data_IF_986582380798
#
_entry.id   IF_986582380798
#
_cell.length_a   1.000
_cell.length_b   1.000
_cell.length_c   1.000
_cell.angle_alpha   90.00
_cell.angle_beta   90.00
_cell.angle_gamma   90.00
#
_symmetry.space_group_name_H-M   'P 1'
#
loop_
_entity.id
_entity.type
_entity.pdbx_description
1 polymer ?
#
# COMPACT_ATOMS: atom_id res chain seq x y z
N UNK A 1 27.82 54.67 23.17
CA UNK A 1 27.35 52.84 22.90
C UNK A 1 26.52 52.20 23.46
N UNK A 2 24.98 53.08 23.35
CA UNK A 2 23.84 52.37 24.35
C UNK A 2 22.87 52.02 23.65
N UNK A 3 22.90 52.53 21.95
CA UNK A 3 21.44 52.53 20.83
C UNK A 3 21.70 51.06 20.27
N UNK A 4 22.94 50.41 19.74
CA UNK A 4 22.90 49.11 19.28
C UNK A 4 22.53 47.63 19.81
N UNK A 5 22.70 47.85 20.95
CA UNK A 5 22.29 46.51 21.71
C UNK A 5 20.70 45.73 21.63
N UNK A 6 19.56 47.09 21.49
CA UNK A 6 18.60 46.59 21.37
C UNK A 6 17.73 46.15 20.51
N UNK A 7 18.50 46.20 19.30
CA UNK A 7 17.76 45.79 18.08
C UNK A 7 17.85 44.24 17.80
N UNK A 8 18.64 43.47 18.38
CA UNK A 8 18.98 41.87 18.20
C UNK A 8 18.44 40.93 19.21
N UNK A 9 17.11 41.79 19.99
CA UNK A 9 16.91 40.73 20.92
C UNK A 9 15.61 40.82 19.92
N UNK A 10 14.82 41.13 19.20
CA UNK A 10 13.20 41.25 18.68
C UNK A 10 13.34 40.13 17.65
N UNK A 11 14.58 39.53 16.58
CA UNK A 11 14.83 38.78 15.34
C UNK A 11 14.49 36.96 15.94
N UNK A 12 14.52 36.92 17.41
CA UNK A 12 14.88 35.59 18.01
C UNK A 12 13.47 34.74 18.08
N UNK A 13 12.75 35.11 18.21
CA UNK A 13 11.28 35.03 19.31
C UNK A 13 10.69 34.15 18.18
N UNK A 14 9.98 34.47 16.34
CA UNK A 14 9.87 33.76 15.52
C UNK A 14 9.98 32.71 14.77
N UNK A 15 10.82 32.02 15.11
CA UNK A 15 11.56 30.82 14.58
C UNK A 15 11.45 29.53 15.50
N UNK A 16 10.39 29.79 16.14
CA UNK A 16 9.73 28.44 16.71
C UNK A 16 9.23 27.07 15.60
N UNK A 17 9.79 26.56 14.96
CA UNK A 17 9.79 25.98 13.82
C UNK A 17 8.17 24.83 14.87
N UNK A 18 7.26 24.96 13.55
CA UNK A 18 5.87 24.28 14.18
C UNK A 18 6.69 22.83 13.70
N UNK A 19 6.95 22.25 14.83
CA UNK A 19 6.96 20.47 15.19
C UNK A 19 5.84 20.05 14.67
N UNK A 20 5.31 19.82 13.50
CA UNK A 20 3.98 19.31 12.39
C UNK A 20 3.55 17.62 13.95
N UNK A 21 2.76 17.76 14.86
CA UNK A 21 2.15 16.90 15.24
C UNK A 21 2.23 15.44 14.50
N UNK A 22 2.47 14.22 15.11
CA UNK A 22 2.79 13.17 14.31
C UNK A 22 0.71 13.18 13.59
N UNK A 23 0.90 12.84 12.29
CA UNK A 23 -0.74 12.72 11.60
C UNK A 23 -0.95 11.34 12.60
N UNK A 24 -2.17 11.62 13.34
CA UNK A 24 -2.55 10.18 14.35
C UNK A 24 -3.67 9.17 12.70
N UNK A 25 -3.41 8.08 13.27
CA UNK A 25 -3.47 7.04 12.42
C UNK A 25 -5.63 6.85 12.83
N UNK A 26 -5.78 7.02 10.89
CA UNK A 26 -7.49 6.91 10.92
C UNK A 26 -8.06 5.74 12.44
N UNK A 27 -8.70 6.06 13.06
CA UNK A 27 -9.10 4.99 14.18
C UNK A 27 -9.73 4.25 13.91
N UNK A 28 -10.30 3.83 12.56
CA UNK A 28 -10.30 2.23 11.92
C UNK A 28 -9.89 1.94 11.99
N UNK A 29 -8.07 2.00 11.61
CA UNK A 29 -6.77 0.99 11.37
C UNK A 29 -6.67 0.18 12.95
N UNK A 30 -6.93 0.64 14.26
CA UNK A 30 -7.25 0.55 15.27
C UNK A 30 -7.66 -0.93 15.53
N UNK A 31 -8.88 -1.44 14.61
CA UNK A 31 -10.01 -2.43 15.33
C UNK A 31 -10.26 -3.11 13.90
N UNK A 32 -9.36 -2.47 12.67
CA UNK A 32 -9.91 -3.47 11.54
C UNK A 32 -9.82 -4.77 11.44
N UNK A 33 -10.15 -5.34 10.37
CA UNK A 33 -10.26 -6.95 10.19
C UNK A 33 -9.12 -7.20 9.14
N UNK A 34 -7.99 -7.77 9.02
CA UNK A 34 -7.00 -7.59 7.82
C UNK A 34 -6.83 -8.89 7.19
N UNK A 35 -7.39 -8.91 5.53
CA UNK A 35 -7.55 -10.62 5.00
C UNK A 35 -5.76 -10.19 4.11
N UNK A 36 -4.92 -11.05 4.42
CA UNK A 36 -4.33 -10.98 3.57
C UNK A 36 -4.04 -12.40 2.01
N UNK A 37 -3.80 -11.33 1.07
CA UNK A 37 -4.13 -12.52 -0.63
C UNK A 37 -2.90 -12.70 -1.19
N UNK A 38 -3.01 -13.75 -1.16
CA UNK A 38 -2.14 -14.49 -2.42
C UNK A 38 -3.12 -14.67 -3.35
N UNK A 39 -3.01 -13.97 -4.60
CA UNK A 39 -3.86 -14.04 -6.05
C UNK A 39 -3.58 -14.88 -6.09
N UNK A 40 -2.35 -15.61 -6.96
CA UNK A 40 -1.60 -17.07 -7.61
C UNK A 40 -2.70 -17.87 -6.92
N UNK A 41 -2.52 -17.79 -5.83
CA UNK A 41 -3.00 -19.40 -5.14
C UNK A 41 -4.32 -19.77 -4.44
N UNK A 42 -5.15 -18.03 -4.09
CA UNK A 42 -6.30 -18.33 -3.69
C UNK A 42 -7.46 -18.92 -4.74
N UNK A 43 -7.23 -18.92 -5.81
CA UNK A 43 -7.91 -19.56 -6.60
C UNK A 43 -6.96 -20.38 -7.52
N UNK A 44 -7.81 -21.37 -8.71
CA UNK A 44 -7.07 -22.07 -9.57
C UNK A 44 -6.04 -21.34 -10.53
N UNK A 45 -7.06 -20.71 -11.07
CA UNK A 45 -6.78 -19.41 -12.22
C UNK A 45 -5.69 -18.06 -11.74
N UNK A 46 -5.96 -18.17 -10.46
CA UNK A 46 -5.00 -17.04 -10.30
C UNK A 46 -4.87 -15.89 -10.49
N UNK A 47 -5.80 -15.19 -10.96
CA UNK A 47 -6.21 -13.89 -11.20
C UNK A 47 -7.16 -12.46 -10.45
N UNK A 48 -6.99 -11.86 -10.96
CA UNK A 48 -8.17 -10.86 -10.30
C UNK A 48 -9.42 -10.66 -10.47
N UNK A 49 -9.86 -11.43 -11.91
CA UNK A 49 -10.93 -11.77 -12.42
C UNK A 49 -11.92 -12.72 -11.07
N UNK A 50 -11.12 -13.97 -11.14
CA UNK A 50 -11.33 -14.76 -10.69
C UNK A 50 -11.38 -14.81 -9.20
N UNK A 51 -10.63 -13.67 -8.52
CA UNK A 51 -11.10 -13.70 -7.03
C UNK A 51 -12.15 -12.51 -6.84
N UNK A 52 -12.37 -11.75 -7.63
CA UNK A 52 -13.14 -10.68 -7.62
C UNK A 52 -14.91 -11.39 -6.92
N UNK A 53 -14.72 -12.64 -7.64
CA UNK A 53 -16.56 -13.44 -7.30
C UNK A 53 -16.10 -13.80 -6.02
N UNK A 54 -14.93 -13.74 -4.98
CA UNK A 54 -14.94 -14.05 -3.53
C UNK A 54 -15.53 -13.15 -2.74
N UNK A 55 -15.22 -11.38 -3.20
CA UNK A 55 -15.42 -10.12 -2.25
C UNK A 55 -16.58 -10.58 -1.62
N UNK A 56 -17.77 -11.10 -2.13
CA UNK A 56 -19.16 -11.34 -1.15
C UNK A 56 -18.52 -11.77 0.17
N UNK A 57 -18.16 -13.35 -0.15
CA UNK A 57 -17.81 -14.02 1.09
C UNK A 57 -16.87 -13.06 1.97
N UNK A 58 -15.78 -12.84 1.74
CA UNK A 58 -14.96 -11.89 2.48
C UNK A 58 -15.56 -10.88 3.01
N UNK A 59 -16.37 -10.02 2.50
CA UNK A 59 -17.13 -9.18 3.65
C UNK A 59 -18.39 -9.78 4.69
N UNK A 60 -18.66 -10.59 4.00
CA UNK A 60 -19.55 -11.18 5.00
C UNK A 60 -19.58 -11.91 6.33
N UNK A 61 -17.61 -12.16 6.09
CA UNK A 61 -16.54 -13.03 6.72
C UNK A 61 -16.15 -11.67 7.90
N UNK A 62 -16.51 -10.37 7.61
CA UNK A 62 -16.32 -9.24 8.48
C UNK A 62 -14.70 -8.69 7.91
N UNK A 63 -14.18 -8.78 7.04
CA UNK A 63 -12.88 -8.65 6.49
C UNK A 63 -13.29 -7.18 6.02
N UNK A 64 -12.11 -6.34 6.56
CA UNK A 64 -12.27 -5.10 5.95
C UNK A 64 -11.21 -4.01 5.34
N UNK A 65 -10.26 -5.42 5.31
CA UNK A 65 -8.91 -4.40 4.48
C UNK A 65 -8.60 -5.68 3.92
N UNK A 66 -8.21 -5.84 2.47
CA UNK A 66 -7.66 -6.71 1.62
C UNK A 66 -6.29 -6.42 1.66
N UNK A 67 -5.18 -7.10 1.95
CA UNK A 67 -3.56 -6.80 2.09
C UNK A 67 -3.56 -7.41 0.87
N UNK A 68 -3.11 -7.36 -0.39
CA UNK A 68 -2.86 -8.09 -1.58
C UNK A 68 -0.86 -8.34 -1.40
N UNK A 69 -0.42 -9.26 -1.39
CA UNK A 69 0.77 -9.99 -1.77
C UNK A 69 1.01 -8.98 -3.26
N UNK A 70 2.42 -8.85 -3.57
CA UNK A 70 2.97 -7.96 -4.46
C UNK A 70 2.32 -8.17 -5.98
N UNK A 71 1.59 -7.62 -6.52
CA UNK A 71 0.74 -7.42 -7.68
C UNK A 71 1.75 -7.08 -8.89
N UNK A 72 3.20 -7.51 -9.03
CA UNK A 72 3.95 -6.65 -9.86
C UNK A 72 4.47 -7.82 -10.50
N UNK A 73 5.83 -7.32 -12.14
CA UNK A 73 6.42 -8.54 -12.58
C UNK A 73 7.02 -8.96 -11.68
N UNK A 74 7.86 -10.36 -11.77
CA UNK A 74 8.45 -10.90 -11.03
C UNK A 74 10.37 -10.42 -12.08
N UNK A 75 11.13 -10.37 -11.31
CA UNK A 75 12.43 -10.74 -11.88
C UNK A 75 12.67 -12.10 -12.56
N UNK A 76 13.53 -12.20 -13.72
CA UNK A 76 13.78 -13.23 -14.76
C UNK A 76 15.05 -13.85 -14.00
N UNK A 77 16.25 -12.71 -13.08
CA UNK A 77 17.47 -13.06 -13.51
C UNK A 77 17.86 -13.40 -12.15
N UNK A 78 18.48 -14.53 -11.88
CA UNK A 78 18.49 -14.86 -10.78
C UNK A 78 17.32 -15.57 -9.60
N UNK A 79 16.61 -15.97 -11.03
CA UNK A 79 14.82 -16.36 -10.77
C UNK A 79 15.20 -17.67 -9.32
N UNK A 80 14.97 -17.88 -8.23
CA UNK A 80 14.51 -18.90 -7.51
C UNK A 80 12.97 -20.04 -7.98
N UNK A 81 13.02 -21.32 -8.40
CA UNK A 81 12.26 -22.02 -8.76
C UNK A 81 11.68 -21.65 -10.33
N UNK A 82 10.63 -21.87 -10.56
CA UNK A 82 9.81 -21.95 -11.89
C UNK A 82 9.20 -20.71 -12.03
N UNK A 83 8.71 -20.19 -10.84
CA UNK A 83 7.36 -19.31 -10.48
C UNK A 83 8.05 -18.02 -10.11
N UNK A 84 9.15 -18.16 -9.07
CA UNK A 84 10.16 -16.83 -8.69
C UNK A 84 9.27 -16.08 -7.18
N UNK A 85 9.90 -15.82 -6.67
CA UNK A 85 9.10 -15.11 -5.44
C UNK A 85 8.26 -13.42 -5.94
N UNK A 86 7.32 -13.47 -5.62
CA UNK A 86 6.29 -12.02 -5.16
C UNK A 86 7.12 -10.62 -4.82
N UNK A 87 7.99 -10.65 -4.21
CA UNK A 87 8.89 -9.66 -3.09
C UNK A 87 10.40 -9.92 -4.38
N UNK A 88 10.52 -10.52 -5.35
CA UNK A 88 11.69 -10.33 -6.56
C UNK A 88 11.14 -9.38 -7.34
N UNK A 89 10.73 -8.08 -7.54
CA UNK A 89 10.14 -6.92 -8.58
C UNK A 89 11.07 -6.67 -9.73
N UNK A 90 10.37 -6.82 -10.72
CA UNK A 90 10.99 -6.21 -12.00
C UNK A 90 10.30 -4.73 -12.03
N UNK A 91 9.56 -4.91 -12.20
CA UNK A 91 8.97 -3.07 -12.18
C UNK A 91 7.52 -2.69 -11.66
N UNK A 92 7.97 -2.07 -10.64
CA UNK A 92 7.26 -1.51 -9.61
C UNK A 92 6.06 -0.41 -9.93
N UNK A 93 5.71 -0.22 -11.15
CA UNK A 93 4.67 0.46 -12.06
C UNK A 93 3.78 -0.40 -12.72
N UNK A 94 3.97 -1.48 -12.86
CA UNK A 94 3.35 -2.79 -14.38
C UNK A 94 2.58 -3.68 -12.92
N UNK A 95 1.17 -3.98 -13.47
CA UNK A 95 1.05 -5.28 -13.25
C UNK A 95 1.82 -6.57 -13.91
N UNK A 96 1.87 -7.33 -12.99
CA UNK A 96 1.87 -8.67 -13.42
C UNK A 96 1.20 -9.34 -14.34
N UNK A 97 1.27 -9.66 -15.57
CA UNK A 97 0.58 -10.02 -16.27
C UNK A 97 -0.33 -11.55 -16.14
N UNK A 98 0.54 -12.20 -14.81
CA UNK A 98 -0.30 -13.71 -14.68
C UNK A 98 -1.83 -13.38 -14.14
N UNK A 99 -1.90 -12.04 -13.38
CA UNK A 99 -2.93 -11.86 -12.74
C UNK A 99 -3.99 -11.17 -13.07
N UNK A 100 -3.72 -10.23 -14.44
CA UNK A 100 -4.61 -10.07 -15.46
C UNK A 100 -3.49 -8.23 -15.39
N UNK A 101 -4.47 -7.15 -16.40
CA UNK A 101 -4.24 -6.68 -16.89
C UNK A 101 -4.48 -4.97 -15.67
N UNK A 102 -3.98 -3.99 -15.88
CA UNK A 102 -4.32 -3.17 -14.69
C UNK A 102 -5.36 -2.32 -14.88
N UNK A 103 -6.47 -2.89 -15.74
CA UNK A 103 -7.93 -2.37 -15.92
C UNK A 103 -8.59 -3.55 -14.77
N UNK A 104 -7.93 -4.61 -15.28
CA UNK A 104 -8.58 -6.32 -13.82
C UNK A 104 -8.34 -5.69 -12.63
N UNK A 105 -6.85 -5.12 -12.47
CA UNK A 105 -7.04 -4.54 -11.04
C UNK A 105 -7.72 -3.26 -10.64
N UNK A 106 -7.98 -2.13 -11.33
CA UNK A 106 -8.66 -1.43 -11.11
C UNK A 106 -10.51 -1.94 -10.90
N UNK A 107 -10.99 -2.27 -11.58
CA UNK A 107 -12.04 -3.02 -11.34
C UNK A 107 -12.19 -3.57 -9.94
N UNK A 108 -11.17 -4.24 -9.58
CA UNK A 108 -11.31 -5.00 -8.55
C UNK A 108 -11.33 -4.12 -7.08
N UNK A 109 -10.10 -3.53 -7.56
CA UNK A 109 -10.61 -1.89 -6.33
C UNK A 109 -11.91 -1.27 -6.12
N UNK A 110 -12.76 -1.19 -7.48
CA UNK A 110 -13.69 -0.43 -7.35
C UNK A 110 -14.79 -1.35 -6.80
N UNK A 111 -14.61 -2.29 -7.02
CA UNK A 111 -15.58 -3.36 -6.65
C UNK A 111 -15.35 -3.89 -5.25
N UNK A 112 -14.53 -3.87 -4.30
CA UNK A 112 -13.81 -4.19 -3.12
C UNK A 112 -14.67 -3.00 -2.12
#
# INVERSE_FOLDING_TARGET
>A
MRSVLSLLLFCGLFLCSRAQSPVAPPSWILQGNIYEVNVRQYTPEGSFRAFEAHLPRLKSMGVQTLWFMPIHPISKKDRKGALGSYYAIANYRAVNPEFGSLADWKRLVDKA
#
